data_IF_088484540152
#
_entry.id   IF_088484540152
#
_cell.length_a   1.000
_cell.length_b   1.000
_cell.length_c   1.000
_cell.angle_alpha   90.00
_cell.angle_beta   90.00
_cell.angle_gamma   90.00
#
_symmetry.space_group_name_H-M   'P 1'
#
loop_
_entity.id
_entity.type
_entity.pdbx_description
1 polymer ?
#
# COMPACT_ATOMS: atom_id res chain seq x y z
N UNK A 1 11.72 -56.17 -19.57
CA UNK A 1 12.24 -55.49 -18.80
C UNK A 1 12.40 -54.53 -19.90
N UNK A 2 11.37 -53.47 -19.20
CA UNK A 2 12.03 -51.91 -19.75
C UNK A 2 11.21 -50.63 -18.38
N UNK A 3 11.72 -50.65 -17.18
CA UNK A 3 11.39 -49.79 -16.41
C UNK A 3 12.72 -48.60 -15.48
N UNK A 4 12.85 -47.42 -16.98
CA UNK A 4 13.82 -46.73 -16.24
C UNK A 4 13.59 -45.76 -16.72
N UNK A 5 12.13 -44.86 -17.00
CA UNK A 5 12.04 -43.48 -17.04
C UNK A 5 12.78 -42.41 -15.94
N UNK A 6 14.23 -42.45 -16.27
CA UNK A 6 15.12 -41.57 -15.57
C UNK A 6 14.06 -39.94 -15.59
N UNK A 7 13.28 -39.54 -14.38
CA UNK A 7 12.71 -38.13 -14.25
C UNK A 7 13.92 -37.45 -14.16
N UNK A 8 14.52 -36.80 -15.37
CA UNK A 8 15.67 -35.74 -15.35
C UNK A 8 15.29 -34.46 -14.99
N UNK A 9 13.75 -33.86 -14.44
CA UNK A 9 13.42 -32.65 -14.41
C UNK A 9 13.58 -32.27 -13.14
N UNK A 10 14.22 -31.14 -13.00
CA UNK A 10 14.35 -30.23 -11.55
C UNK A 10 13.18 -30.22 -11.50
N UNK A 11 12.27 -30.67 -9.95
CA UNK A 11 10.93 -30.45 -9.69
C UNK A 11 11.06 -29.21 -8.49
N UNK A 12 10.53 -28.19 -8.62
CA UNK A 12 10.66 -26.92 -7.84
C UNK A 12 10.07 -27.75 -6.59
N UNK A 13 10.64 -27.86 -5.48
CA UNK A 13 9.74 -27.93 -3.96
C UNK A 13 9.54 -26.31 -3.97
N UNK A 14 7.86 -26.47 -4.16
CA UNK A 14 6.84 -25.21 -3.71
C UNK A 14 6.38 -24.79 -2.47
N UNK A 15 6.96 -25.40 -1.56
CA UNK A 15 6.65 -25.23 -0.15
C UNK A 15 7.93 -25.82 0.77
N UNK A 16 9.26 -25.35 0.44
CA UNK A 16 10.63 -25.28 1.30
C UNK A 16 10.45 -25.55 2.51
N UNK A 17 10.37 -26.57 3.01
CA UNK A 17 10.67 -26.84 4.51
C UNK A 17 11.60 -26.15 5.14
N UNK A 18 12.68 -25.22 4.59
CA UNK A 18 13.43 -23.86 4.88
C UNK A 18 12.40 -22.71 4.74
N UNK A 19 12.19 -22.28 6.45
CA UNK A 19 11.48 -21.02 6.56
C UNK A 19 12.56 -19.73 5.42
N UNK A 20 11.99 -19.38 4.57
CA UNK A 20 12.07 -18.25 3.49
C UNK A 20 11.63 -16.73 4.29
N UNK A 21 12.95 -16.01 4.99
CA UNK A 21 12.46 -14.55 5.55
C UNK A 21 11.51 -13.83 4.40
N UNK A 22 10.40 -13.51 4.76
CA UNK A 22 9.89 -12.35 4.05
C UNK A 22 10.82 -11.01 4.24
N UNK A 23 10.76 -10.51 3.06
CA UNK A 23 11.63 -9.35 2.48
C UNK A 23 10.98 -8.31 1.84
N UNK A 24 10.93 -7.00 2.59
CA UNK A 24 10.61 -5.62 1.85
C UNK A 24 10.58 -5.12 0.42
N UNK A 25 10.05 -4.84 -0.25
CA UNK A 25 10.42 -4.56 -1.27
C UNK A 25 11.54 -3.74 -1.58
N UNK A 26 11.59 -2.83 0.00
CA UNK A 26 12.65 -2.07 -0.17
C UNK A 26 14.16 -2.70 0.89
N UNK A 27 14.10 -3.75 0.91
CA UNK A 27 14.90 -4.49 1.44
C UNK A 27 16.46 -4.27 0.69
N UNK A 28 16.21 -4.83 -0.34
CA UNK A 28 17.62 -4.59 -1.31
C UNK A 28 17.63 -3.05 -1.73
N UNK A 29 17.29 -2.33 -1.10
CA UNK A 29 17.33 -0.84 -1.73
C UNK A 29 18.12 0.10 -0.52
N UNK A 30 17.67 -0.44 0.61
CA UNK A 30 18.08 -0.19 1.77
C UNK A 30 19.42 -0.70 2.14
N UNK A 31 19.72 -1.83 2.21
CA UNK A 31 21.52 -3.11 1.71
C UNK A 31 21.91 -2.36 0.67
N UNK A 32 21.33 -1.35 -0.35
CA UNK A 32 22.79 -0.64 -1.59
C UNK A 32 22.52 0.54 -1.85
N UNK A 33 21.22 1.11 -1.35
CA UNK A 33 21.34 2.54 -2.09
C UNK A 33 21.34 3.26 -0.76
N UNK A 34 21.32 2.80 0.84
CA UNK A 34 21.24 2.88 2.12
C UNK A 34 20.06 3.82 2.23
N UNK A 35 20.15 4.42 3.72
CA UNK A 35 18.87 5.00 4.21
C UNK A 35 19.74 6.25 4.73
N UNK A 36 19.42 7.69 4.47
CA UNK A 36 19.97 8.95 5.12
C UNK A 36 19.04 8.89 6.70
N UNK A 37 20.11 9.07 6.93
CA UNK A 37 19.63 9.14 8.75
C UNK A 37 18.82 10.37 8.82
N UNK A 38 17.73 10.61 9.82
CA UNK A 38 16.92 11.48 10.05
C UNK A 38 17.35 12.30 11.19
N UNK A 39 17.44 13.64 10.47
CA UNK A 39 18.24 14.45 11.37
C UNK A 39 17.19 16.42 11.68
N UNK A 40 17.65 16.82 12.55
CA UNK A 40 16.57 18.54 12.74
C UNK A 40 16.86 19.17 11.47
N UNK A 41 17.89 18.81 10.52
CA UNK A 41 17.54 19.37 9.12
C UNK A 41 16.84 18.92 7.90
N UNK A 42 16.08 17.39 8.77
CA UNK A 42 15.18 16.68 7.52
C UNK A 42 13.88 17.20 7.62
N UNK A 43 13.76 17.89 6.69
CA UNK A 43 12.22 18.40 6.11
C UNK A 43 11.26 17.83 5.22
N UNK A 44 11.68 16.29 4.95
CA UNK A 44 11.15 15.72 4.67
C UNK A 44 11.40 13.95 5.36
N UNK A 45 10.74 13.35 6.12
CA UNK A 45 10.91 11.70 6.49
C UNK A 45 9.85 10.82 5.43
N UNK A 46 10.91 9.88 4.96
CA UNK A 46 10.21 8.96 4.18
C UNK A 46 10.34 7.56 5.29
N UNK A 47 8.92 6.88 5.26
CA UNK A 47 8.87 5.74 6.48
C UNK A 47 8.25 4.30 4.76
N UNK A 48 8.89 2.93 5.06
CA UNK A 48 7.91 2.13 4.40
C UNK A 48 7.10 1.53 5.82
N UNK A 49 5.61 1.67 5.19
CA UNK A 49 4.68 0.94 6.04
C UNK A 49 4.96 -0.78 5.57
N UNK A 50 5.79 -1.00 5.68
CA UNK A 50 6.76 -2.51 5.13
C UNK A 50 5.56 -3.94 5.53
N UNK A 51 4.80 -4.60 4.67
CA UNK A 51 4.43 -5.98 4.87
C UNK A 51 2.85 -5.72 5.61
N UNK A 52 2.43 -4.58 5.46
CA UNK A 52 0.63 -4.31 5.28
C UNK A 52 0.00 -5.12 4.88
N UNK A 53 -1.07 -5.59 5.18
CA UNK A 53 -2.07 -6.39 4.72
C UNK A 53 -2.76 -5.88 3.71
N UNK A 54 -3.01 -6.39 2.76
CA UNK A 54 -3.99 -5.10 1.29
C UNK A 54 -4.85 -6.02 0.83
N UNK A 55 -6.11 -5.52 0.58
CA UNK A 55 -7.20 -6.43 -0.04
C UNK A 55 -7.84 -5.74 -0.78
N UNK A 56 -7.95 -6.01 -2.01
CA UNK A 56 -9.21 -5.67 -3.06
C UNK A 56 -10.40 -5.88 -2.60
N UNK A 57 -11.38 -5.48 -2.32
CA UNK A 57 -12.93 -5.46 -2.29
C UNK A 57 -13.58 -5.18 -3.34
N UNK A 58 -14.25 -5.57 -4.02
CA UNK A 58 -15.52 -6.03 -5.47
C UNK A 58 -16.50 -6.20 -5.48
N UNK A 59 -17.43 -5.55 -5.58
CA UNK A 59 -19.38 -5.94 -5.24
C UNK A 59 -20.01 -4.65 -5.12
N UNK A 60 -21.48 -4.79 -5.03
CA UNK A 60 -22.71 -3.77 -4.87
C UNK A 60 -21.95 -3.22 -3.39
N UNK A 61 -22.22 -2.04 -3.56
CA UNK A 61 -21.58 -1.01 -1.95
C UNK A 61 -22.43 -1.63 -0.93
N UNK A 62 -23.82 -1.03 -0.93
CA UNK A 62 -24.44 -1.36 0.23
C UNK A 62 -24.27 -2.84 0.81
N UNK A 63 -23.92 -3.79 0.35
CA UNK A 63 -24.25 -5.03 0.97
C UNK A 63 -22.40 -5.49 1.44
N UNK A 64 -21.69 -4.84 0.25
CA UNK A 64 -19.98 -4.71 0.93
C UNK A 64 -19.82 -4.07 2.16
N UNK A 65 -20.90 -2.76 2.30
CA UNK A 65 -20.67 -2.04 4.00
C UNK A 65 -20.91 -2.36 4.84
N UNK A 66 -21.96 -3.20 4.63
CA UNK A 66 -22.90 -4.03 5.84
C UNK A 66 -22.05 -4.61 6.22
N UNK A 67 -21.10 -5.91 5.45
CA UNK A 67 -20.15 -6.57 6.05
C UNK A 67 -18.80 -5.94 6.63
N UNK A 68 -18.86 -5.03 6.19
CA UNK A 68 -17.22 -4.41 5.89
C UNK A 68 -17.57 -3.50 7.69
N UNK A 69 -18.91 -3.07 7.84
CA UNK A 69 -18.74 -2.49 9.28
C UNK A 69 -18.76 -3.40 10.07
N UNK A 70 -19.64 -4.36 10.06
CA UNK A 70 -19.58 -5.44 10.73
C UNK A 70 -18.25 -6.23 11.23
N UNK A 71 -17.41 -6.23 10.41
CA UNK A 71 -16.19 -6.80 10.97
C UNK A 71 -15.06 -6.01 10.67
N UNK A 72 -15.25 -5.12 10.49
CA UNK A 72 -14.13 -3.83 10.57
C UNK A 72 -14.34 -2.75 11.80
N UNK A 73 -16.01 -2.62 12.10
CA UNK A 73 -16.33 -1.55 12.85
C UNK A 73 -16.36 -0.17 12.23
N UNK A 74 -16.08 -0.27 10.84
CA UNK A 74 -16.11 1.22 10.39
C UNK A 74 -16.17 0.65 8.56
N UNK A 75 -17.16 2.08 8.17
CA UNK A 75 -17.69 1.52 6.66
C UNK A 75 -16.60 2.34 5.34
N UNK A 76 -17.45 1.45 4.46
CA UNK A 76 -16.85 1.86 3.01
C UNK A 76 -16.92 3.26 2.69
N UNK A 77 -16.09 4.15 2.05
CA UNK A 77 -16.25 5.25 1.66
C UNK A 77 -17.25 5.29 0.50
N UNK A 78 -18.23 6.03 0.58
CA UNK A 78 -19.76 6.28 -0.64
C UNK A 78 -19.40 7.41 -1.79
N UNK A 79 -18.03 8.08 -0.99
CA UNK A 79 -17.75 9.63 -2.33
C UNK A 79 -16.61 8.75 -2.84
N UNK A 80 -16.26 9.30 -4.21
CA UNK A 80 -15.16 9.08 -4.96
C UNK A 80 -14.62 9.92 -4.59
N UNK A 81 -13.08 8.79 -4.35
CA UNK A 81 -11.63 9.75 -3.98
C UNK A 81 -11.09 9.40 -2.14
N UNK A 82 -12.84 9.41 -1.84
CA UNK A 82 -12.70 9.46 -0.26
C UNK A 82 -11.50 8.57 0.49
N UNK A 83 -10.90 8.62 1.09
CA UNK A 83 -10.16 8.18 2.08
C UNK A 83 -10.65 7.69 3.16
N UNK A 84 -11.29 6.66 4.08
CA UNK A 84 -11.42 6.44 5.72
C UNK A 84 -10.50 5.66 6.49
N UNK A 85 -10.42 6.01 7.70
CA UNK A 85 -9.27 5.46 8.51
C UNK A 85 -10.14 4.74 10.06
N UNK A 86 -9.74 3.79 10.49
CA UNK A 86 -10.21 3.64 11.69
C UNK A 86 -9.62 4.63 12.49
N UNK A 87 -10.69 4.69 14.13
CA UNK A 87 -9.82 5.39 14.92
C UNK A 87 -8.53 5.78 15.60
N UNK A 88 -7.55 4.10 15.54
CA UNK A 88 -6.36 4.07 15.42
C UNK A 88 -5.56 4.68 14.59
N UNK A 89 -6.00 4.95 13.42
CA UNK A 89 -5.63 4.91 12.07
C UNK A 89 -4.52 3.77 11.37
N UNK A 90 -4.92 2.75 11.94
CA UNK A 90 -3.56 1.57 11.62
C UNK A 90 -4.95 0.87 10.48
N UNK A 91 -5.50 1.14 10.38
CA UNK A 91 -6.58 0.06 9.24
C UNK A 91 -7.20 1.45 7.82
N UNK A 92 -7.46 1.26 7.10
CA UNK A 92 -7.88 1.97 6.20
C UNK A 92 -8.54 1.91 4.94
N UNK A 93 -9.64 2.51 4.42
CA UNK A 93 -10.37 2.05 3.60
C UNK A 93 -10.22 3.19 2.13
N UNK A 94 -10.12 2.77 0.97
CA UNK A 94 -9.81 3.73 -0.22
C UNK A 94 -10.83 3.55 -0.88
N UNK A 95 -11.61 4.35 -1.50
CA UNK A 95 -12.42 4.53 -2.39
C UNK A 95 -11.47 4.31 -3.70
N UNK A 96 -11.56 3.58 -4.80
CA UNK A 96 -10.95 3.21 -5.99
C UNK A 96 -11.94 3.30 -7.76
N UNK A 97 -13.55 3.00 -7.12
CA UNK A 97 -14.03 2.70 -8.34
C UNK A 97 -15.61 2.67 -7.69
N UNK A 98 -16.47 3.27 -8.49
CA UNK A 98 -17.97 2.73 -8.22
C UNK A 98 -18.40 1.48 -7.11
N UNK A 99 -17.57 0.32 -7.80
CA UNK A 99 -17.78 -0.95 -7.21
C UNK A 99 -16.10 -1.39 -6.73
N UNK A 100 -15.08 -0.69 -6.32
CA UNK A 100 -14.20 -1.22 -6.31
C UNK A 100 -13.29 -0.27 -4.93
N UNK A 101 -12.90 -1.47 -3.75
CA UNK A 101 -12.14 -0.60 -2.47
C UNK A 101 -10.60 -0.84 -2.21
N UNK A 102 -10.03 -0.53 -1.76
CA UNK A 102 -8.67 -1.14 -1.29
C UNK A 102 -9.08 -0.81 0.47
N UNK A 103 -9.12 -2.15 0.60
CA UNK A 103 -8.85 -1.78 2.64
C UNK A 103 -7.32 -2.64 2.54
N UNK A 104 -6.76 -1.85 3.74
CA UNK A 104 -5.13 -2.02 4.42
C UNK A 104 -5.22 -1.83 5.58
N UNK A 105 -4.63 -3.21 6.19
CA UNK A 105 -4.90 -3.14 7.46
C UNK A 105 -2.91 -4.10 8.08
N UNK A 106 -3.24 -3.84 9.08
CA UNK A 106 -1.72 -4.45 9.74
C UNK A 106 -1.67 -5.82 9.09
N UNK A 107 -0.39 -5.93 9.07
CA UNK A 107 0.52 -7.26 8.47
C UNK A 107 -0.03 -8.77 9.36
N UNK A 108 -0.43 -9.97 8.94
CA UNK A 108 -1.04 -11.21 9.36
C UNK A 108 -2.65 -10.46 9.96
N UNK A 109 -3.16 -9.68 9.64
CA UNK A 109 -4.79 -9.79 9.28
C UNK A 109 -5.35 -10.02 8.29
N UNK A 110 -4.34 -10.19 7.24
CA UNK A 110 -5.28 -10.13 6.04
C UNK A 110 -6.12 -11.53 5.59
N UNK A 111 -5.61 -12.35 5.98
CA UNK A 111 -6.51 -13.89 5.89
C UNK A 111 -6.96 -13.72 7.01
N UNK A 112 -7.45 -13.68 7.92
CA UNK A 112 -8.37 -13.44 8.80
C UNK A 112 -9.74 -12.65 8.55
N UNK A 113 -9.07 -11.33 8.07
CA UNK A 113 -10.21 -10.56 7.56
C UNK A 113 -10.81 -10.53 6.23
N UNK A 114 -10.32 -11.44 5.42
CA UNK A 114 -10.32 -12.27 4.02
C UNK A 114 -11.82 -13.14 4.36
N UNK A 115 -11.37 -14.37 5.32
CA UNK A 115 -12.02 -15.15 5.78
C UNK A 115 -13.81 -14.60 6.35
N UNK A 116 -13.06 -13.70 7.33
CA UNK A 116 -14.73 -12.57 8.02
C UNK A 116 -15.69 -12.29 6.98
N UNK A 117 -14.78 -11.42 6.46
CA UNK A 117 -15.88 -10.74 4.90
C UNK A 117 -16.51 -11.82 3.87
N UNK A 118 -15.70 -12.95 3.62
CA UNK A 118 -16.36 -13.47 2.69
C UNK A 118 -17.81 -15.05 3.55
N UNK A 119 -17.20 -15.04 4.72
CA UNK A 119 -18.41 -15.82 5.87
C UNK A 119 -19.87 -14.47 5.76
N UNK A 120 -19.50 -13.23 6.36
CA UNK A 120 -20.49 -12.34 6.45
C UNK A 120 -20.93 -11.95 5.15
N UNK A 121 -20.28 -11.80 3.72
CA UNK A 121 -21.15 -12.43 2.47
C UNK A 121 -22.06 -13.07 2.27
N UNK A 122 -21.29 -14.38 2.57
CA UNK A 122 -22.16 -15.36 1.85
C UNK A 122 -22.40 -15.71 0.72
N UNK A 123 -23.70 -15.68 -0.19
CA UNK A 123 -23.72 -16.16 -1.42
C UNK A 123 -23.94 -15.05 -2.30
N UNK A 124 -23.24 -13.34 -2.01
CA UNK A 124 -23.45 -12.40 -2.14
C UNK A 124 -22.69 -12.14 -3.66
N UNK A 125 -22.78 -11.58 -4.57
CA UNK A 125 -21.81 -11.29 -5.28
C UNK A 125 -20.63 -10.43 -5.15
N UNK A 126 -19.45 -11.14 -5.29
CA UNK A 126 -18.53 -10.10 -4.51
C UNK A 126 -17.23 -11.05 -5.42
N UNK A 127 -15.90 -9.70 -5.03
CA UNK A 127 -14.83 -10.35 -5.39
C UNK A 127 -13.88 -10.00 -4.00
N UNK A 128 -13.18 -10.76 -3.19
CA UNK A 128 -12.66 -10.41 -2.39
C UNK A 128 -10.85 -11.06 -3.14
N UNK A 129 -9.85 -10.02 -2.98
CA UNK A 129 -8.26 -10.63 -3.70
C UNK A 129 -7.56 -10.05 -2.73
N UNK A 130 -6.69 -10.85 -2.02
CA UNK A 130 -5.52 -10.56 -1.29
C UNK A 130 -4.69 -10.09 -2.01
N UNK A 131 -3.95 -8.90 -2.29
CA UNK A 131 -2.52 -8.08 -2.86
C UNK A 131 -1.51 -7.70 -2.09
N UNK A 132 -1.74 -8.00 -0.80
CA UNK A 132 -0.43 -7.70 0.27
C UNK A 132 0.88 -7.76 -0.70
N UNK A 133 1.14 -9.29 -1.18
CA UNK A 133 2.14 -9.23 -1.51
C UNK A 133 2.60 -8.80 -3.03
N UNK A 134 1.51 -7.86 -3.76
CA UNK A 134 1.93 -7.04 -4.80
C UNK A 134 2.00 -5.81 -5.22
N UNK A 135 2.30 -4.89 -3.70
CA UNK A 135 2.05 -3.90 -4.21
C UNK A 135 2.91 -3.50 -2.01
N UNK A 136 3.26 -2.04 -2.33
CA UNK A 136 4.19 -1.26 -0.61
C UNK A 136 3.16 -0.17 -0.46
N UNK A 137 3.29 0.19 0.68
CA UNK A 137 2.97 1.77 1.21
C UNK A 137 4.06 2.51 1.27
N UNK A 138 4.70 3.81 1.23
CA UNK A 138 5.22 4.56 1.32
C UNK A 138 4.69 5.75 1.96
N UNK A 139 5.27 6.31 3.28
CA UNK A 139 4.52 7.61 3.96
C UNK A 139 5.74 8.29 3.65
N UNK A 140 5.34 10.00 3.09
CA UNK A 140 5.95 11.11 3.69
C UNK A 140 5.38 12.01 4.35
N UNK A 141 6.44 12.05 5.56
CA UNK A 141 6.10 13.34 6.57
C UNK A 141 6.86 14.44 6.22
N UNK A 142 6.32 15.90 7.28
CA UNK A 142 7.51 16.71 7.01
C UNK A 142 6.85 18.19 5.97
N UNK A 143 7.59 19.10 6.50
CA UNK A 143 6.86 20.22 5.67
C UNK A 143 7.19 21.01 4.60
N UNK A 144 8.18 19.94 4.16
CA UNK A 144 8.30 19.60 2.64
C UNK A 144 7.86 18.43 1.89
N UNK A 145 7.10 17.94 2.34
CA UNK A 145 6.75 16.40 1.97
C UNK A 145 5.26 17.26 0.78
N UNK A 146 5.01 17.98 0.84
CA UNK A 146 3.77 18.30 -0.56
C UNK A 146 4.61 19.12 -1.83
N UNK A 147 5.90 19.97 -1.23
CA UNK A 147 6.55 20.35 -2.23
C UNK A 147 7.79 19.53 -3.44
N UNK A 148 7.79 18.54 -2.49
CA UNK A 148 8.41 17.15 -2.89
C UNK A 148 7.67 16.36 -4.19
N UNK A 149 6.39 16.58 -3.40
CA UNK A 149 5.90 15.95 -4.55
C UNK A 149 4.82 16.59 -5.43
N UNK A 150 5.13 17.77 -5.56
CA UNK A 150 4.94 18.79 -6.77
C UNK A 150 5.44 18.33 -7.99
N UNK A 151 7.17 17.92 -7.84
CA UNK A 151 7.99 17.43 -9.16
C UNK A 151 7.75 16.53 -9.75
N UNK A 152 7.09 15.58 -8.86
CA UNK A 152 6.54 14.16 -9.88
C UNK A 152 5.22 14.04 -10.25
N UNK A 153 4.59 14.23 -9.08
CA UNK A 153 2.58 13.82 -9.50
C UNK A 153 2.16 15.11 -10.75
N UNK A 154 1.16 15.25 -11.71
CA UNK A 154 0.97 16.07 -12.33
C UNK A 154 -0.74 16.59 -11.74
N UNK A 155 -1.28 15.49 -10.26
CA UNK A 155 -2.23 15.75 -9.80
C UNK A 155 -2.33 16.70 -8.68
N UNK A 156 -3.10 17.65 -8.70
CA UNK A 156 -3.17 19.03 -7.65
C UNK A 156 -2.86 18.71 -6.27
N UNK A 157 -2.23 18.76 -5.76
CA UNK A 157 -1.82 18.63 -4.42
C UNK A 157 -1.84 19.61 -3.82
N UNK A 158 -2.47 21.22 -4.23
CA UNK A 158 -3.06 21.59 -3.47
C UNK A 158 -4.31 21.70 -2.12
N UNK A 159 -3.95 22.16 -0.75
CA UNK A 159 -4.57 21.86 0.05
C UNK A 159 -6.42 21.70 -0.13
N UNK A 160 -6.86 22.82 -0.78
CA UNK A 160 -8.01 22.64 -1.56
C UNK A 160 -8.43 21.63 -2.65
N UNK A 161 -7.17 21.67 -3.49
CA UNK A 161 -7.54 20.24 -4.36
C UNK A 161 -7.82 19.08 -3.89
N UNK A 162 -6.65 18.59 -2.73
CA UNK A 162 -6.32 17.58 -1.87
C UNK A 162 -6.60 17.63 -0.63
N UNK A 163 -7.56 17.67 0.19
CA UNK A 163 -8.01 17.94 1.32
C UNK A 163 -7.75 16.34 2.27
N UNK A 164 -7.79 16.74 3.70
CA UNK A 164 -7.22 15.33 4.34
C UNK A 164 -8.39 14.21 4.05
N UNK A 165 -8.29 13.29 3.78
CA UNK A 165 -9.31 12.01 3.82
C UNK A 165 -9.61 11.92 2.18
N UNK A 166 -8.78 12.44 1.55
CA UNK A 166 -8.62 12.19 -0.14
C UNK A 166 -7.59 11.20 -0.35
N UNK A 167 -7.70 9.88 -1.39
CA UNK A 167 -6.82 9.48 -2.25
C UNK A 167 -6.93 9.53 -3.44
N UNK A 168 -5.88 9.19 -4.43
CA UNK A 168 -6.41 9.28 -5.91
C UNK A 168 -5.23 8.21 -6.54
N UNK A 169 -6.18 7.73 -8.04
CA UNK A 169 -4.99 6.83 -8.78
C UNK A 169 -4.15 7.88 -9.50
N UNK A 170 -2.89 7.85 -9.72
CA UNK A 170 -2.39 9.21 -10.01
C UNK A 170 -0.89 8.36 -10.64
N UNK A 171 -0.14 9.30 -11.17
CA UNK A 171 1.02 8.87 -11.84
C UNK A 171 1.82 9.22 -10.79
N UNK A 172 2.98 9.13 -10.24
CA UNK A 172 4.44 9.65 -9.40
C UNK A 172 5.30 9.52 -10.00
N UNK A 173 6.64 10.30 -11.06
CA UNK A 173 7.28 10.02 -11.36
C UNK A 173 7.30 8.94 -12.47
N UNK A 174 6.04 9.31 -13.53
CA UNK A 174 6.06 8.04 -14.45
C UNK A 174 5.71 6.71 -13.82
N UNK A 175 5.70 6.45 -12.50
CA UNK A 175 4.74 4.79 -11.91
C UNK A 175 3.41 5.62 -11.40
N UNK A 176 2.58 4.52 -12.23
CA UNK A 176 1.22 4.38 -10.93
C UNK A 176 1.52 4.00 -9.54
N UNK A 177 0.19 4.80 -9.04
CA UNK A 177 0.32 4.74 -7.67
C UNK A 177 -1.11 5.67 -7.10
N UNK A 178 -0.99 4.95 -5.79
CA UNK A 178 -2.64 5.62 -5.58
C UNK A 178 -2.04 6.63 -4.48
N UNK A 179 -2.35 8.18 -4.76
CA UNK A 179 -1.66 9.30 -3.85
C UNK A 179 -2.50 9.26 -2.88
N UNK A 180 -1.96 9.25 -1.62
CA UNK A 180 -3.50 9.50 -0.40
C UNK A 180 -2.92 10.65 0.66
N UNK A 181 -4.16 11.28 1.26
CA UNK A 181 -3.39 12.24 2.24
C UNK A 181 -4.13 11.62 3.45
N UNK A 182 -3.95 10.67 4.48
CA UNK A 182 -4.57 10.59 5.59
C UNK A 182 -4.84 11.71 6.84
N UNK A 183 -3.60 12.39 6.59
CA UNK A 183 -3.52 13.24 8.08
C UNK A 183 -2.99 14.57 7.02
N UNK A 184 -2.82 16.02 8.04
CA UNK A 184 -2.89 17.37 7.43
C UNK A 184 -1.07 16.84 7.14
N UNK A 185 -0.30 16.61 7.92
CA UNK A 185 1.11 16.59 7.37
C UNK A 185 1.72 15.01 6.74
N UNK A 186 0.56 14.22 6.69
CA UNK A 186 1.05 12.77 6.09
C UNK A 186 0.82 12.24 4.76
N UNK A 187 1.45 12.26 3.88
CA UNK A 187 1.06 11.97 2.46
C UNK A 187 1.69 10.42 2.15
N UNK A 188 1.10 9.41 1.99
CA UNK A 188 1.03 8.14 1.71
C UNK A 188 0.83 7.76 -0.17
N UNK A 189 1.92 6.67 -0.66
CA UNK A 189 1.89 6.19 -2.13
C UNK A 189 1.78 4.99 -1.86
N UNK A 190 0.52 4.61 -2.27
CA UNK A 190 0.53 3.21 -2.32
C UNK A 190 0.76 2.53 -4.01
N UNK A 191 2.32 2.07 -4.06
CA UNK A 191 2.83 1.37 -5.36
C UNK A 191 2.52 0.21 -5.60
N UNK A 192 2.90 0.07 -6.43
CA UNK A 192 2.77 -1.94 -7.10
C UNK A 192 4.83 -1.83 -6.53
N UNK A 193 4.89 -3.18 -5.95
CA UNK A 193 6.30 -3.87 -5.38
C UNK A 193 7.21 -3.82 -6.32
N UNK A 194 7.53 -3.84 -8.07
CA UNK A 194 8.18 -3.80 -8.83
C UNK A 194 9.06 -2.14 -9.04
N UNK A 195 7.61 -1.19 -8.91
CA UNK A 195 8.37 -0.11 -8.74
C UNK A 195 8.84 1.02 -7.37
N UNK A 196 8.97 -0.22 -6.06
CA UNK A 196 9.39 0.43 -4.81
C UNK A 196 10.91 1.05 -4.80
N UNK A 197 12.12 0.39 -5.88
CA UNK A 197 13.35 0.29 -5.99
C UNK A 197 13.26 2.31 -6.53
N UNK A 198 12.31 2.01 -8.08
CA UNK A 198 12.67 3.19 -8.58
C UNK A 198 12.05 4.45 -7.50
N UNK A 199 10.91 4.27 -7.19
CA UNK A 199 10.28 5.49 -6.57
C UNK A 199 10.75 6.15 -5.19
N UNK A 200 11.97 4.87 -4.61
CA UNK A 200 12.57 4.97 -3.69
C UNK A 200 13.63 6.03 -4.19
N UNK A 201 14.50 5.71 -4.59
CA UNK A 201 15.51 6.13 -5.43
C UNK A 201 15.17 7.28 -5.77
N UNK A 202 13.91 7.98 -6.36
CA UNK A 202 13.53 8.88 -7.27
C UNK A 202 13.34 10.17 -6.14
N UNK A 203 12.82 9.76 -4.96
CA UNK A 203 12.13 10.35 -3.86
C UNK A 203 13.77 10.27 -2.93
N UNK A 204 14.57 9.84 -2.81
CA UNK A 204 15.76 10.49 -2.59
C UNK A 204 16.57 11.68 -3.34
N UNK A 205 16.47 11.08 -4.58
CA UNK A 205 17.10 11.98 -5.49
C UNK A 205 16.42 14.02 -5.11
N UNK A 206 15.02 13.78 -5.48
CA UNK A 206 14.15 14.91 -5.32
C UNK A 206 14.06 15.30 -4.11
N UNK A 207 13.80 14.44 -2.94
CA UNK A 207 14.29 15.08 -1.36
C UNK A 207 15.57 15.60 -0.97
N UNK A 208 16.53 15.13 -1.61
CA UNK A 208 18.11 15.75 -1.34
C UNK A 208 18.31 17.42 -0.85
N UNK A 209 17.58 18.13 -1.63
CA UNK A 209 17.18 19.38 -1.21
C UNK A 209 16.77 19.77 0.16
N UNK A 210 15.92 18.76 0.38
CA UNK A 210 14.63 19.25 1.51
C UNK A 210 15.67 18.35 2.96
N UNK A 211 17.09 17.51 2.97
CA UNK A 211 17.28 16.50 3.71
C UNK A 211 16.80 15.43 4.44
N UNK A 212 16.02 14.85 3.24
CA UNK A 212 15.52 13.88 3.34
C UNK A 212 16.02 12.88 4.31
N UNK A 213 14.85 12.55 5.56
CA UNK A 213 15.76 10.94 5.95
C UNK A 213 14.80 9.93 5.71
N UNK A 214 15.28 8.97 6.04
CA UNK A 214 14.50 7.62 5.80
C UNK A 214 14.50 6.78 7.24
N UNK A 215 13.34 6.46 7.81
CA UNK A 215 12.69 5.92 8.97
C UNK A 215 12.58 4.46 8.51
N UNK A 216 13.05 4.03 9.64
CA UNK A 216 12.64 2.00 9.88
C UNK A 216 11.35 1.95 9.73
#
# INVERSE_FOLDING_TARGET
MSDSTATRANVYDARPKTEVPAESPLAWSYHTSGRPSVSEKSRVILRERAMAGHLILRGGAIVLDEAVRGVLGFGLPARPNTLSLSDDGERSIQWLSPDEWLVIVPGGEEFTLERQLREALGNAHYAIVNVSGGQTLLELEGDKARELLMKSTPYDVHPDAFPVGKGVTTVFAKANLILRRPTETRWELVLRRSFADYCYRWLLDAGAEYAIGVEK
#
